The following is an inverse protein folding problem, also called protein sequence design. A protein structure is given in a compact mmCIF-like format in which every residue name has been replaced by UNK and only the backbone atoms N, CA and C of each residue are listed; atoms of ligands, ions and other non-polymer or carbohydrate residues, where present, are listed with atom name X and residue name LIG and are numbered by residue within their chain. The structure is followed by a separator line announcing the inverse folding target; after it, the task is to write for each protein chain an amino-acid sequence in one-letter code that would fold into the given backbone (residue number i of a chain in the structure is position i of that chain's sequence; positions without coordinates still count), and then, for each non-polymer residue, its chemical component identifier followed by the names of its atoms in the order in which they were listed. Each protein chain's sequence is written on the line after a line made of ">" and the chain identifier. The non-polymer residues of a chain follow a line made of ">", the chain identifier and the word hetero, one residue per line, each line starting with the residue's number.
data_IF_646875525324
#
_entry.id   IF_646875525324
#
_cell.length_a   1.000
_cell.length_b   1.000
_cell.length_c   1.000
_cell.angle_alpha   90.00
_cell.angle_beta   90.00
_cell.angle_gamma   90.00
#
_symmetry.space_group_name_H-M   'P 1'
#
loop_
_entity.id
_entity.type
_entity.pdbx_description
1 polymer ?
#
# COMPACT_ATOMS: atom_id res chain seq x y z
N UNK A 1 13.45 11.29 -3.17
CA UNK A 1 12.36 9.72 -3.63
C UNK A 1 11.61 10.60 -4.73
N UNK A 2 10.88 9.80 -5.60
CA UNK A 2 9.94 10.36 -6.57
C UNK A 2 9.26 8.81 -7.04
N UNK A 3 8.15 9.25 -7.33
CA UNK A 3 7.31 8.23 -8.14
C UNK A 3 7.87 7.51 -9.45
N UNK A 4 7.56 6.43 -10.08
CA UNK A 4 7.76 6.10 -11.40
C UNK A 4 7.70 7.26 -12.19
N UNK A 5 6.80 7.69 -12.28
CA UNK A 5 6.40 8.91 -13.81
C UNK A 5 7.53 10.48 -13.24
N UNK A 6 8.51 10.00 -12.20
CA UNK A 6 9.00 11.18 -11.79
C UNK A 6 8.92 12.18 -11.00
N UNK A 7 7.36 12.48 -10.08
CA UNK A 7 6.93 13.08 -9.37
C UNK A 7 7.57 13.30 -8.20
N UNK A 8 8.18 14.00 -7.27
CA UNK A 8 8.73 13.84 -5.48
C UNK A 8 7.60 13.48 -5.03
N UNK A 9 7.85 13.12 -3.91
CA UNK A 9 6.97 12.64 -2.99
C UNK A 9 6.76 13.84 -1.79
N UNK A 10 5.57 13.18 -1.66
CA UNK A 10 4.66 14.47 -0.99
C UNK A 10 5.41 14.48 0.79
N UNK A 11 4.99 15.58 1.15
CA UNK A 11 5.50 15.75 2.72
C UNK A 11 5.19 14.66 3.71
N UNK A 12 3.95 14.30 3.27
CA UNK A 12 3.57 13.63 4.77
C UNK A 12 2.86 12.32 3.60
N UNK A 13 3.00 10.97 4.44
CA UNK A 13 2.26 9.56 3.72
C UNK A 13 1.18 9.45 4.76
N UNK A 14 0.55 8.42 4.19
CA UNK A 14 -0.87 8.09 4.61
C UNK A 14 -0.63 6.44 5.06
N UNK A 15 -0.80 6.35 6.07
CA UNK A 15 -0.50 4.78 6.54
C UNK A 15 -2.44 4.01 6.07
N UNK A 16 -1.97 2.54 5.55
CA UNK A 16 -3.42 2.45 5.48
C UNK A 16 -3.62 0.76 6.42
N UNK A 17 -3.03 1.11 7.78
CA UNK A 17 -3.50 -0.25 8.49
C UNK A 17 -4.96 -0.19 8.61
N UNK A 18 -5.62 0.44 8.39
CA UNK A 18 -7.37 0.48 9.15
C UNK A 18 -7.93 -0.15 7.84
N UNK A 19 -7.19 -0.04 6.68
CA UNK A 19 -8.25 -0.51 5.29
C UNK A 19 -8.40 -2.38 5.81
N UNK A 20 -10.08 -2.44 5.18
CA UNK A 20 -10.43 -3.44 5.83
C UNK A 20 -10.75 -3.98 7.37
N UNK A 21 -10.44 -3.33 8.05
CA UNK A 21 -10.59 -3.43 9.81
C UNK A 21 -11.54 -2.58 9.76
N UNK A 22 -10.99 -1.53 10.46
CA UNK A 22 -11.83 -0.55 10.76
C UNK A 22 -12.61 0.52 9.95
N UNK A 23 -11.85 0.38 8.51
CA UNK A 23 -12.30 1.34 7.90
C UNK A 23 -12.97 0.24 6.68
N UNK A 24 -14.25 0.55 5.93
CA UNK A 24 -15.15 -0.77 5.28
C UNK A 24 -14.16 -0.21 3.75
N UNK A 25 -14.52 -0.72 2.46
CA UNK A 25 -14.22 -0.45 1.50
C UNK A 25 -14.34 1.08 0.96
N UNK A 26 -15.73 1.36 1.30
CA UNK A 26 -16.22 2.67 0.91
C UNK A 26 -15.20 3.95 1.14
N UNK A 27 -15.18 3.49 3.10
CA UNK A 27 -14.82 3.98 3.73
C UNK A 27 -13.08 4.57 3.36
N UNK A 28 -12.71 3.54 2.80
CA UNK A 28 -10.67 3.05 2.42
C UNK A 28 -10.54 3.67 1.61
N UNK A 29 -11.77 3.51 0.59
CA UNK A 29 -11.92 4.43 -1.04
C UNK A 29 -11.76 5.74 -0.55
N UNK A 30 -12.55 6.53 0.29
CA UNK A 30 -12.99 7.67 0.46
C UNK A 30 -11.68 8.36 1.07
N UNK A 31 -10.97 7.57 1.45
CA UNK A 31 -9.71 8.36 2.87
C UNK A 31 -8.42 8.30 1.58
N UNK A 32 -8.38 7.13 0.63
CA UNK A 32 -7.10 7.34 -0.50
C UNK A 32 -7.76 8.62 -1.86
N UNK A 33 -9.11 8.58 -1.89
CA UNK A 33 -9.45 9.53 -2.72
C UNK A 33 -9.01 10.90 -2.32
N UNK A 34 -10.08 11.06 -0.77
CA UNK A 34 -8.85 12.50 -0.36
C UNK A 34 -7.63 12.74 -0.25
N UNK A 35 -7.01 11.45 -0.12
CA UNK A 35 -5.98 11.79 0.04
C UNK A 35 -4.87 12.26 -1.28
N UNK A 36 -5.45 11.59 -2.34
CA UNK A 36 -4.49 11.95 -3.28
C UNK A 36 -5.55 13.54 -3.83
N UNK A 37 -6.68 14.16 -3.28
CA UNK A 37 -6.91 15.10 -3.94
C UNK A 37 -6.23 16.22 -3.02
N UNK A 38 -5.60 15.93 -1.73
CA UNK A 38 -4.85 17.17 -1.31
C UNK A 38 -3.33 16.76 -1.62
N UNK A 39 -2.90 15.75 -2.36
CA UNK A 39 -1.31 15.91 -3.22
C UNK A 39 -0.55 15.28 -2.24
N UNK A 40 -1.28 13.82 -1.24
CA UNK A 40 -0.83 12.72 -0.99
C UNK A 40 -0.32 11.68 -1.92
N UNK A 41 0.58 11.43 -2.43
CA UNK A 41 1.00 10.34 -2.98
C UNK A 41 2.06 9.30 -2.29
N UNK A 42 2.13 9.31 -1.57
CA UNK A 42 3.25 7.79 -0.61
C UNK A 42 2.59 7.42 0.21
N UNK A 43 2.14 5.92 0.11
CA UNK A 43 0.92 4.98 0.92
C UNK A 43 2.21 4.32 1.28
N UNK A 44 1.80 3.49 3.01
CA UNK A 44 2.67 3.08 3.48
C UNK A 44 1.33 2.10 4.08
N UNK A 45 1.95 0.72 3.84
CA UNK A 45 1.06 -0.53 4.17
C UNK A 45 1.74 -1.69 4.92
N UNK A 46 1.65 -3.16 4.90
CA UNK A 46 2.11 -4.08 5.07
C UNK A 46 1.49 -5.63 5.16
N UNK A 47 2.35 -6.30 4.45
CA UNK A 47 1.52 -7.53 4.22
C UNK A 47 0.55 -7.80 5.28
N UNK A 48 1.27 -8.32 6.34
CA UNK A 48 0.06 -8.07 7.79
C UNK A 48 -1.16 -7.48 7.77
N UNK A 49 -1.14 -6.02 7.47
CA UNK A 49 -2.39 -5.27 7.61
C UNK A 49 -3.64 -6.18 7.19
N UNK A 50 -4.34 -6.57 8.29
CA UNK A 50 -5.98 -6.96 8.07
C UNK A 50 -5.98 -8.06 7.07
N UNK A 51 -4.61 -8.68 7.68
CA UNK A 51 -4.90 -9.92 6.96
C UNK A 51 -4.56 -9.71 5.32
N UNK A 52 -3.72 -9.13 4.48
CA UNK A 52 -3.55 -8.36 3.23
C UNK A 52 -5.04 -7.74 2.55
N UNK A 53 -5.68 -7.29 3.29
CA UNK A 53 -6.70 -6.72 2.66
C UNK A 53 -6.36 -5.07 2.59
N UNK A 54 -5.48 -5.02 3.58
CA UNK A 54 -4.87 -3.57 3.42
C UNK A 54 -3.88 -3.25 1.98
N UNK A 55 -2.57 -4.37 1.49
CA UNK A 55 -2.85 -3.89 0.12
C UNK A 55 -3.08 -4.45 -0.61
N UNK A 56 -4.70 -5.93 -0.76
CA UNK A 56 -5.95 -5.57 -2.23
C UNK A 56 -6.37 -4.58 -2.32
N UNK A 57 -6.59 -3.90 -0.94
CA UNK A 57 -7.54 -2.25 -1.22
C UNK A 57 -6.54 -1.26 -2.21
N UNK A 58 -5.46 -0.95 -1.36
CA UNK A 58 -4.20 0.15 -2.41
C UNK A 58 -4.28 -0.74 -3.34
N UNK A 59 -3.59 -1.54 -3.59
CA UNK A 59 -3.80 -2.05 -4.97
C UNK A 59 -4.72 -1.65 -5.98
N UNK A 60 -5.94 -1.77 -5.61
CA UNK A 60 -7.04 -1.79 -6.36
C UNK A 60 -7.75 0.23 -6.35
N UNK A 61 -7.24 0.71 -5.55
CA UNK A 61 -7.46 2.30 -5.55
C UNK A 61 -6.36 2.65 -6.62
N UNK A 62 -4.99 2.53 -6.45
CA UNK A 62 -4.18 3.00 -7.26
C UNK A 62 -4.01 2.63 -8.57
N UNK A 63 -4.41 1.81 -8.85
CA UNK A 63 -4.40 0.98 -10.16
C UNK A 63 -4.11 2.04 -11.50
N UNK A 64 -5.01 2.70 -11.70
CA UNK A 64 -5.05 3.45 -12.61
C UNK A 64 -4.07 4.74 -12.40
N UNK A 65 -3.37 4.77 -11.76
CA UNK A 65 -2.57 5.66 -11.50
C UNK A 65 -1.29 5.16 -10.88
N UNK A 66 -0.85 3.88 -10.88
CA UNK A 66 0.65 3.64 -10.70
C UNK A 66 1.56 4.12 -10.35
N UNK A 67 2.10 4.67 -11.56
CA UNK A 67 3.28 5.40 -11.50
C UNK A 67 3.10 6.65 -11.21
N UNK A 68 1.75 7.36 -10.32
CA UNK A 68 1.80 8.68 -10.13
C UNK A 68 1.45 8.64 -8.79
N UNK A 69 1.61 7.22 -7.94
CA UNK A 69 1.61 7.15 -6.53
C UNK A 69 2.54 6.15 -5.93
N UNK A 70 3.66 6.43 -4.79
CA UNK A 70 4.62 5.39 -4.23
C UNK A 70 3.98 4.47 -3.02
N UNK A 71 3.79 3.41 -3.00
CA UNK A 71 3.78 2.68 -2.01
C UNK A 71 4.95 1.72 -1.43
N UNK A 72 5.36 1.85 -0.05
CA UNK A 72 5.91 1.36 1.06
C UNK A 72 5.00 0.14 1.66
N UNK A 73 5.31 -1.09 1.74
CA UNK A 73 4.80 -2.14 2.03
C UNK A 73 6.57 -3.12 3.02
N UNK A 74 6.02 -3.94 3.67
CA UNK A 74 6.94 -4.81 4.86
C UNK A 74 6.24 -5.85 4.84
N UNK A 75 6.94 -6.86 5.20
CA UNK A 75 6.58 -8.38 5.07
C UNK A 75 7.89 -9.15 6.77
N UNK A 76 7.13 -9.97 6.97
CA UNK A 76 8.11 -10.55 8.26
C UNK A 76 8.24 -9.69 9.22
N UNK A 77 7.06 -8.76 9.65
CA UNK A 77 6.79 -7.79 10.92
C UNK A 77 6.51 -8.29 12.04
N UNK A 78 5.85 -9.84 12.03
CA UNK A 78 5.40 -10.41 13.03
C UNK A 78 5.86 -11.93 13.40
N UNK A 79 7.01 -12.14 13.27
CA UNK A 79 7.53 -13.82 13.24
C UNK A 79 8.88 -13.24 12.88
N UNK A 80 9.77 -14.43 12.75
CA UNK A 80 11.41 -14.87 12.33
C UNK A 80 11.37 -14.29 11.13
N UNK A 81 12.30 -13.43 10.80
CA UNK A 81 12.69 -13.24 9.10
C UNK A 81 13.71 -14.43 9.14
N UNK A 82 13.07 -15.51 8.01
CA UNK A 82 14.13 -16.22 7.10
C UNK A 82 13.87 -15.76 5.69
N UNK A 83 15.24 -15.89 4.83
CA UNK A 83 15.24 -15.80 3.45
C UNK A 83 13.26 -16.35 2.77
N UNK A 84 13.23 -17.37 3.09
CA UNK A 84 11.91 -18.17 2.67
C UNK A 84 10.62 -17.60 3.21
N UNK A 85 10.94 -16.76 4.15
CA UNK A 85 9.63 -16.20 4.59
C UNK A 85 9.50 -14.70 3.71
N UNK A 86 10.60 -13.89 3.70
CA UNK A 86 10.80 -12.94 3.07
C UNK A 86 10.47 -13.01 1.80
N UNK A 87 11.07 -13.73 0.92
CA UNK A 87 10.43 -14.07 -0.45
C UNK A 87 8.81 -14.52 -0.47
N UNK A 88 8.46 -15.49 -0.41
CA UNK A 88 7.05 -15.81 -0.03
C UNK A 88 6.49 -14.24 -0.04
N UNK A 89 6.73 -13.37 1.39
CA UNK A 89 5.90 -12.28 1.93
C UNK A 89 5.93 -11.70 0.59
N UNK A 90 7.17 -11.42 0.36
CA UNK A 90 7.52 -10.33 -1.20
C UNK A 90 6.41 -10.32 -2.01
N UNK A 91 5.75 -11.93 -2.80
CA UNK A 91 5.23 -12.09 -3.99
C UNK A 91 3.95 -11.87 -3.88
N UNK A 92 3.74 -12.24 -2.12
CA UNK A 92 2.01 -12.21 -1.69
C UNK A 92 1.60 -10.73 -1.93
N UNK A 93 2.83 -10.03 -1.39
CA UNK A 93 2.31 -8.81 -1.55
C UNK A 93 2.62 -7.76 -2.91
N UNK A 94 3.56 -8.36 -3.85
CA UNK A 94 3.33 -7.81 -5.36
C UNK A 94 1.95 -8.37 -6.07
N UNK A 95 1.47 -9.42 -5.80
CA UNK A 95 0.23 -9.97 -6.04
C UNK A 95 -1.27 -8.88 -5.49
N UNK A 96 -0.93 -8.73 -4.43
CA UNK A 96 -2.39 -7.90 -3.32
C UNK A 96 -2.34 -6.66 -4.25
N UNK A 97 -0.76 -5.98 -4.00
CA UNK A 97 -0.89 -4.49 -4.97
C UNK A 97 -0.99 -4.49 -6.42
N UNK A 98 -0.96 -5.54 -7.16
CA UNK A 98 -0.98 -5.72 -8.48
C UNK A 98 0.25 -5.05 -9.17
N UNK A 99 1.30 -5.73 -8.39
CA UNK A 99 2.67 -5.35 -9.20
C UNK A 99 3.43 -6.71 -9.88
N UNK A 100 3.79 -6.60 -10.80
CA UNK A 100 4.71 -7.89 -11.44
C UNK A 100 6.34 -7.75 -10.73
#
# INVERSE_FOLDING_TARGET
>A
MQTISGKPLSRFSFGTMQFGGKADDAESAAMYAACREAGVNFFDTANGYTGGQSEQMLGRFAASERDDVFIATKCASDRTASPEVIEREFDESRRRLGQE
#
